data_IF_699802945358
#
_entry.id   IF_699802945358
#
_cell.length_a   1.000
_cell.length_b   1.000
_cell.length_c   1.000
_cell.angle_alpha   90.00
_cell.angle_beta   90.00
_cell.angle_gamma   90.00
#
_symmetry.space_group_name_H-M   'P 1'
#
loop_
_entity.id
_entity.type
_entity.pdbx_description
1 polymer ?
#
# COMPACT_ATOMS: atom_id res chain seq x y z
N UNK A 1 1.77 27.70 24.53
CA UNK A 1 2.27 28.69 22.92
C UNK A 1 1.54 27.42 22.32
N UNK A 2 0.91 27.58 21.47
CA UNK A 2 0.60 26.91 19.96
C UNK A 2 1.19 27.52 19.06
N UNK A 3 2.26 26.37 18.63
CA UNK A 3 2.75 26.25 17.59
C UNK A 3 2.21 26.13 16.72
N UNK A 4 1.89 26.93 15.36
CA UNK A 4 1.45 27.21 14.29
C UNK A 4 2.02 25.65 13.46
N UNK A 5 1.24 24.57 13.25
CA UNK A 5 1.42 23.66 12.83
C UNK A 5 2.34 23.75 11.32
N UNK A 6 3.52 23.89 11.04
CA UNK A 6 4.48 24.37 9.82
C UNK A 6 3.70 23.18 8.58
N UNK A 7 3.29 23.51 7.52
CA UNK A 7 2.66 22.75 6.86
C UNK A 7 3.97 21.52 6.06
N UNK A 8 3.65 20.48 6.41
CA UNK A 8 4.72 19.67 5.66
C UNK A 8 4.22 19.29 4.54
N UNK A 9 5.34 18.68 4.05
CA UNK A 9 5.56 18.62 2.08
C UNK A 9 4.76 17.92 1.67
N UNK A 10 4.32 17.73 0.34
CA UNK A 10 3.37 16.98 -0.69
C UNK A 10 4.16 15.83 -1.22
N UNK A 11 4.22 14.76 -0.66
CA UNK A 11 5.04 13.76 -1.68
C UNK A 11 4.21 12.79 -2.34
N UNK A 12 5.02 12.30 -3.79
CA UNK A 12 4.18 11.88 -4.94
C UNK A 12 4.52 10.58 -4.51
N UNK A 13 4.04 9.44 -4.53
CA UNK A 13 4.72 8.26 -4.75
C UNK A 13 4.07 7.48 -5.87
N UNK A 14 5.20 7.17 -6.53
CA UNK A 14 5.01 5.72 -8.46
C UNK A 14 5.21 5.00 -8.12
N UNK A 15 4.64 3.80 -7.56
CA UNK A 15 5.10 2.54 -7.26
C UNK A 15 5.44 1.86 -8.51
N UNK A 16 6.99 1.45 -7.98
CA UNK A 16 7.60 0.53 -8.89
C UNK A 16 8.04 -0.93 -8.90
N UNK A 17 7.80 -1.32 -8.11
CA UNK A 17 7.79 -2.64 -7.13
C UNK A 17 7.01 -2.77 -5.99
N UNK A 18 5.70 -3.50 -6.04
CA UNK A 18 4.88 -3.35 -5.21
C UNK A 18 5.33 -5.29 -3.87
N UNK A 19 5.28 -4.90 -2.70
CA UNK A 19 6.17 -5.88 -1.79
C UNK A 19 4.22 -6.70 -1.38
N UNK A 20 4.51 -7.73 -1.10
CA UNK A 20 3.89 -9.02 -0.23
C UNK A 20 3.83 -9.25 1.19
N UNK A 21 5.15 -8.47 1.63
CA UNK A 21 5.74 -8.65 2.95
C UNK A 21 5.35 -7.20 3.65
N UNK A 22 4.98 -7.25 4.92
CA UNK A 22 5.37 -6.42 6.14
C UNK A 22 6.73 -7.01 6.61
N UNK A 23 7.60 -6.51 6.41
CA UNK A 23 9.06 -6.69 6.35
C UNK A 23 10.12 -5.75 6.16
N UNK A 24 11.48 -6.39 6.48
CA UNK A 24 12.75 -5.28 6.09
C UNK A 24 12.85 -5.29 4.56
N UNK A 25 12.07 -4.60 3.88
CA UNK A 25 12.14 -4.29 2.44
C UNK A 25 12.66 -2.71 2.61
N UNK A 26 13.52 -2.42 1.59
CA UNK A 26 14.03 -1.14 1.29
C UNK A 26 13.21 0.25 0.85
N UNK A 27 12.82 1.00 2.19
CA UNK A 27 12.12 1.81 1.66
C UNK A 27 12.00 2.63 0.55
N UNK A 28 10.87 2.75 -0.05
CA UNK A 28 10.57 2.97 -1.89
C UNK A 28 10.75 5.42 -1.52
N UNK A 29 10.54 5.28 -0.12
CA UNK A 29 10.40 7.02 0.19
C UNK A 29 10.70 6.83 1.34
N UNK A 30 11.30 8.38 1.51
CA UNK A 30 11.37 8.63 2.90
C UNK A 30 11.13 10.05 3.38
N UNK A 31 10.00 10.22 4.53
CA UNK A 31 9.47 11.45 4.92
C UNK A 31 9.43 11.97 5.77
N UNK A 32 9.87 13.24 6.20
CA UNK A 32 9.42 13.34 7.71
C UNK A 32 7.96 13.63 8.32
N UNK A 33 8.02 13.74 9.38
CA UNK A 33 6.78 13.94 10.57
C UNK A 33 5.50 15.12 9.93
N UNK A 34 4.21 14.67 9.86
CA UNK A 34 3.65 15.63 9.32
C UNK A 34 3.48 16.05 7.93
N UNK A 35 4.19 15.66 6.99
CA UNK A 35 4.32 15.24 5.80
C UNK A 35 3.10 14.80 4.94
N UNK A 36 2.89 14.77 3.99
CA UNK A 36 1.77 14.19 3.43
C UNK A 36 2.05 13.43 2.01
N UNK A 37 1.63 12.47 1.73
CA UNK A 37 1.71 11.23 0.79
C UNK A 37 0.80 11.22 0.01
N UNK A 38 0.57 11.32 -1.55
CA UNK A 38 0.04 10.67 -2.73
C UNK A 38 0.39 9.67 -3.87
N UNK A 39 -0.72 8.55 -3.44
CA UNK A 39 0.49 7.40 -4.14
C UNK A 39 -1.06 6.75 -4.95
N UNK A 40 -0.96 6.05 -5.98
CA UNK A 40 -1.56 5.29 -6.76
C UNK A 40 -1.32 4.00 -6.01
N UNK A 41 -2.58 2.90 -5.73
CA UNK A 41 -2.63 2.01 -5.38
C UNK A 41 -3.30 1.15 -6.52
N UNK A 42 -2.85 -0.17 -6.67
CA UNK A 42 -3.40 -1.45 -7.34
C UNK A 42 -4.32 -2.14 -6.87
N UNK A 43 -5.35 -2.63 -7.31
CA UNK A 43 -6.66 -3.65 -6.23
C UNK A 43 -6.00 -4.53 -5.89
N UNK A 44 -6.71 -5.53 -4.95
CA UNK A 44 -6.04 -6.20 -3.97
C UNK A 44 -5.74 -7.79 -4.98
N UNK A 45 -6.34 -8.05 -6.39
CA UNK A 45 -5.60 -8.78 -7.56
C UNK A 45 -4.42 -8.41 -8.56
N UNK A 46 -3.75 -7.25 -7.81
CA UNK A 46 -2.77 -6.79 -8.63
C UNK A 46 -3.17 -6.47 -10.22
N UNK A 47 -4.17 -5.79 -10.23
CA UNK A 47 -4.69 -5.04 -11.70
C UNK A 47 -4.44 -3.17 -11.17
N UNK A 48 -4.16 -2.91 -12.15
CA UNK A 48 -3.74 -1.50 -12.33
C UNK A 48 -4.75 -1.03 -12.64
N UNK A 49 -4.82 0.79 -12.85
CA UNK A 49 -5.82 1.59 -13.76
C UNK A 49 -6.64 1.53 -14.43
N UNK A 50 -5.61 0.60 -15.74
CA UNK A 50 -6.15 -0.05 -16.74
C UNK A 50 -6.87 -1.39 -16.86
N UNK A 51 -7.22 -1.83 -15.93
CA UNK A 51 -7.29 -2.92 -15.58
C UNK A 51 -5.92 -4.44 -16.31
N UNK A 52 -5.00 -3.43 -16.41
CA UNK A 52 -3.81 -4.48 -16.57
C UNK A 52 -3.13 -5.20 -15.36
N UNK A 53 -2.89 -6.57 -15.69
CA UNK A 53 -1.93 -6.99 -14.33
C UNK A 53 -1.02 -6.94 -14.15
N UNK A 54 0.15 -6.49 -12.91
CA UNK A 54 1.36 -6.71 -12.54
C UNK A 54 1.89 -7.66 -13.12
N UNK A 55 2.84 -7.10 -13.92
CA UNK A 55 4.32 -7.34 -14.40
C UNK A 55 5.14 -8.19 -13.86
N UNK A 56 6.18 -9.28 -14.00
CA UNK A 56 6.96 -9.81 -13.01
C UNK A 56 8.02 -9.26 -12.44
N UNK A 57 8.57 -7.60 -12.98
CA UNK A 57 9.35 -6.99 -12.86
C UNK A 57 8.64 -6.12 -11.62
N UNK A 58 7.40 -5.60 -11.47
CA UNK A 58 6.73 -4.54 -10.49
C UNK A 58 6.62 -5.95 -9.35
N UNK A 59 6.34 -6.77 -9.44
CA UNK A 59 6.45 -7.63 -8.25
C UNK A 59 7.30 -7.91 -6.98
N UNK A 60 7.39 -7.80 -5.61
CA UNK A 60 8.05 -8.45 -5.31
C UNK A 60 9.16 -9.98 -5.36
N UNK A 61 10.03 -10.02 -5.16
CA UNK A 61 10.96 -11.43 -5.25
C UNK A 61 11.75 -12.06 -4.56
N UNK A 62 11.89 -13.38 -4.12
CA UNK A 62 13.08 -13.91 -3.24
C UNK A 62 13.66 -15.18 -4.20
N UNK A 63 14.63 -15.32 -3.63
CA UNK A 63 15.17 -17.11 -4.38
C UNK A 63 14.65 -17.69 -3.04
N UNK A 64 13.98 -17.44 -2.54
CA UNK A 64 14.12 -18.93 -0.99
C UNK A 64 12.97 -18.70 -1.12
N UNK A 65 12.05 -18.26 -1.55
CA UNK A 65 10.35 -17.59 -1.51
C UNK A 65 9.18 -17.52 -1.81
N UNK A 66 8.20 -18.00 -2.41
CA UNK A 66 7.13 -18.11 -3.16
C UNK A 66 6.62 -17.09 -3.02
N UNK A 67 6.00 -15.89 -3.07
CA UNK A 67 4.67 -14.83 -2.40
C UNK A 67 3.56 -15.12 -2.93
N UNK A 68 2.31 -15.26 -2.20
CA UNK A 68 1.00 -15.38 -2.95
C UNK A 68 0.82 -13.69 -3.10
N UNK A 69 0.66 -13.70 -4.28
CA UNK A 69 0.30 -12.28 -5.27
C UNK A 69 -1.25 -11.89 -4.56
N UNK A 70 -1.45 -11.34 -3.69
CA UNK A 70 -2.25 -11.05 -3.30
C UNK A 70 -1.95 -9.66 -2.71
N UNK A 71 -3.12 -8.91 -2.48
CA UNK A 71 -2.83 -7.41 -1.54
C UNK A 71 -1.87 -7.06 -1.75
N UNK A 72 -1.11 -6.37 -2.96
CA UNK A 72 0.43 -5.81 -2.61
C UNK A 72 -0.10 -4.39 -2.20
N UNK A 73 1.50 -4.08 -1.70
CA UNK A 73 1.60 -3.06 -0.83
C UNK A 73 2.36 -1.73 -2.01
N UNK A 74 2.39 -0.69 -1.88
CA UNK A 74 3.09 0.53 -2.38
C UNK A 74 4.35 0.79 -1.66
N UNK A 75 4.48 0.69 -0.26
CA UNK A 75 4.91 0.90 1.23
C UNK A 75 6.61 -0.29 0.62
N UNK A 76 7.54 -0.30 1.63
CA UNK A 76 7.48 0.59 2.76
C UNK A 76 7.78 2.18 2.44
N UNK A 77 6.85 2.48 3.40
CA UNK A 77 7.41 4.75 3.83
C UNK A 77 7.81 4.67 5.15
N UNK A 78 9.84 5.21 5.01
CA UNK A 78 10.27 5.46 5.96
C UNK A 78 9.50 6.70 6.48
N UNK A 79 9.73 7.09 7.81
CA UNK A 79 9.49 8.23 8.41
C UNK A 79 10.51 8.27 9.18
N UNK A 80 11.63 9.67 9.18
CA UNK A 80 13.07 10.04 9.82
C UNK A 80 13.17 10.07 11.11
N UNK A 81 12.03 10.20 12.33
CA UNK A 81 12.12 10.99 12.98
C UNK A 81 11.22 8.98 13.94
N UNK A 82 10.78 8.47 13.46
CA UNK A 82 10.15 7.47 14.20
C UNK A 82 10.97 6.34 15.04
N UNK A 83 10.48 6.19 16.39
CA UNK A 83 11.70 5.51 16.71
C UNK A 83 10.66 3.88 17.39
N UNK A 84 11.30 2.85 17.55
CA UNK A 84 10.30 1.95 18.17
C UNK A 84 9.61 2.11 19.54
N UNK A 85 8.39 2.01 19.59
CA UNK A 85 7.62 2.67 20.83
C UNK A 85 7.07 3.49 20.16
N UNK A 86 7.08 4.73 19.27
CA UNK A 86 6.21 5.42 18.85
C UNK A 86 4.74 4.87 18.05
N UNK A 87 3.71 5.98 18.02
CA UNK A 87 2.56 6.00 17.11
C UNK A 87 2.76 6.69 15.80
N UNK A 88 2.33 5.51 14.79
CA UNK A 88 2.28 6.26 13.72
C UNK A 88 0.81 6.84 13.74
N UNK A 89 0.49 8.20 13.60
CA UNK A 89 -1.14 8.99 13.55
C UNK A 89 -1.39 9.46 12.34
N UNK A 90 -1.67 8.41 11.20
CA UNK A 90 -2.37 8.24 10.10
C UNK A 90 -3.52 8.87 10.08
N UNK A 91 -3.32 10.10 8.99
CA UNK A 91 -4.96 10.99 8.27
C UNK A 91 -4.84 10.66 6.88
N UNK A 92 -6.34 9.70 6.95
CA UNK A 92 -6.53 9.41 5.05
C UNK A 92 -7.34 10.95 4.94
N UNK A 93 -6.91 11.65 4.15
CA UNK A 93 -7.12 13.13 3.32
C UNK A 93 -8.42 12.79 2.80
N UNK A 94 -8.14 12.00 1.71
CA UNK A 94 -9.05 11.71 0.37
C UNK A 94 -8.72 10.15 0.21
N UNK A 95 -9.52 9.57 -0.39
CA UNK A 95 -9.67 8.18 -1.41
C UNK A 95 -10.33 8.65 -2.54
N UNK A 96 -9.75 8.61 -3.81
CA UNK A 96 -10.50 8.07 -5.34
C UNK A 96 -9.99 7.08 -6.01
N UNK A 97 -10.95 7.02 -6.95
CA UNK A 97 -11.14 6.00 -7.53
C UNK A 97 -10.32 6.16 -9.07
N UNK A 98 -9.86 5.55 -9.57
CA UNK A 98 -8.91 5.46 -10.67
C UNK A 98 -9.26 4.90 -11.79
N UNK A 99 -10.08 4.25 -11.64
CA UNK A 99 -11.23 3.93 -12.73
C UNK A 99 -12.93 3.39 -12.54
N UNK A 100 -13.44 2.97 -13.61
CA UNK A 100 -14.65 3.28 -13.88
C UNK A 100 -15.46 2.02 -12.84
N UNK A 101 -14.70 0.69 -12.27
CA UNK A 101 -15.32 -0.58 -11.80
C UNK A 101 -14.38 -0.93 -11.05
N UNK A 102 -15.04 -1.85 -10.04
CA UNK A 102 -14.54 -2.66 -9.07
C UNK A 102 -14.66 -4.30 -9.19
N UNK A 103 -13.84 -5.23 -8.48
CA UNK A 103 -14.22 -6.53 -8.65
C UNK A 103 -14.94 -7.18 -7.72
N UNK A 104 -15.42 -8.00 -7.59
CA UNK A 104 -16.24 -9.11 -6.57
C UNK A 104 -15.99 -10.12 -6.92
N UNK A 105 -15.41 -10.77 -6.00
CA UNK A 105 -15.15 -12.49 -6.31
C UNK A 105 -15.86 -13.26 -4.94
N UNK A 106 -16.42 -14.36 -5.38
CA UNK A 106 -16.56 -15.76 -4.48
C UNK A 106 -15.87 -16.84 -4.72
N UNK A 107 -14.79 -16.90 -4.01
CA UNK A 107 -13.89 -17.89 -4.29
C UNK A 107 -14.06 -18.97 -3.10
N UNK A 108 -13.89 -20.08 -3.93
CA UNK A 108 -13.86 -21.62 -3.23
C UNK A 108 -12.92 -21.32 -1.76
N UNK A 109 -13.43 -21.74 -0.96
CA UNK A 109 -12.60 -21.82 0.75
C UNK A 109 -11.94 -20.36 0.98
N UNK A 110 -12.50 -19.41 0.76
CA UNK A 110 -12.42 -18.28 1.06
C UNK A 110 -13.67 -17.24 1.47
N UNK A 111 -13.79 -16.75 3.00
CA UNK A 111 -15.02 -16.08 3.30
C UNK A 111 -15.71 -16.59 4.18
N UNK A 112 -17.05 -16.56 4.28
CA UNK A 112 -17.44 -17.24 4.63
C UNK A 112 -18.75 -18.00 4.55
N UNK A 113 -18.57 -18.92 3.60
CA UNK A 113 -19.65 -19.19 3.98
C UNK A 113 -20.41 -21.00 4.73
N UNK A 114 -21.11 -19.98 5.40
CA UNK A 114 -22.18 -20.97 6.57
C UNK A 114 -23.71 -20.93 5.90
N UNK A 115 -23.56 -22.12 4.57
CA UNK A 115 -24.81 -22.63 4.43
C UNK A 115 -24.73 -23.75 5.00
N UNK A 116 -25.01 -24.04 6.48
CA UNK A 116 -25.76 -25.33 6.67
C UNK A 116 -27.23 -25.52 6.33
N UNK A 117 -27.54 -26.48 5.58
CA UNK A 117 -28.68 -26.68 5.72
C UNK A 117 -28.21 -28.39 6.30
#
# INVERSE_FOLDING_TARGET
>A
MSSARQKGKLHILEPRVYQYTYGPNQPVLRVGSGDSVTASTIDAHGFDRYGNPLTKSQKQKSETTTFQESNPLVGPIWIEEAQPGDLLQIVIKKILLDREYASSSLLPHFGSPNWRK
#
